data_IF_367357834187
#
_entry.id   IF_367357834187
#
_cell.length_a   1.000
_cell.length_b   1.000
_cell.length_c   1.000
_cell.angle_alpha   90.00
_cell.angle_beta   90.00
_cell.angle_gamma   90.00
#
_symmetry.space_group_name_H-M   'P 1'
#
loop_
_entity.id
_entity.type
_entity.pdbx_description
1 polymer ?
#
# COMPACT_ATOMS: atom_id res chain seq x y z
N UNK A 1 -0.42 10.41 -14.34
CA UNK A 1 0.60 10.91 -15.78
C UNK A 1 1.11 9.75 -16.12
N UNK A 2 2.07 8.36 -15.80
CA UNK A 2 2.60 7.56 -16.00
C UNK A 2 0.96 6.82 -16.75
N UNK A 3 0.59 6.31 -16.50
CA UNK A 3 -0.68 5.57 -16.67
C UNK A 3 -1.40 5.73 -18.16
N UNK A 4 -1.31 7.31 -18.42
CA UNK A 4 -1.94 8.07 -19.05
C UNK A 4 -0.47 7.96 -20.65
N UNK A 5 0.65 7.75 -20.48
CA UNK A 5 1.75 8.07 -21.05
C UNK A 5 1.95 9.37 -21.62
N UNK A 6 1.80 10.41 -20.51
CA UNK A 6 2.29 11.71 -20.50
C UNK A 6 3.02 12.27 -19.67
N UNK A 7 4.07 11.60 -19.68
CA UNK A 7 5.44 11.54 -18.48
C UNK A 7 5.66 13.17 -19.02
N UNK A 8 6.53 13.62 -20.40
CA UNK A 8 6.94 14.66 -20.37
C UNK A 8 6.04 15.83 -20.26
N UNK A 9 4.73 15.23 -20.09
CA UNK A 9 4.31 16.86 -19.46
C UNK A 9 4.36 17.10 -18.10
N UNK A 10 5.28 16.35 -17.48
CA UNK A 10 5.58 16.52 -15.94
C UNK A 10 7.28 17.62 -15.84
N UNK A 11 6.92 18.74 -15.63
CA UNK A 11 7.94 19.38 -15.48
C UNK A 11 8.84 19.94 -14.14
N UNK A 12 7.60 19.40 -12.95
CA UNK A 12 8.24 19.85 -11.47
C UNK A 12 7.47 18.21 -10.77
N UNK A 13 8.42 17.58 -9.95
CA UNK A 13 7.75 17.01 -9.10
C UNK A 13 8.05 17.39 -7.52
N UNK A 14 7.35 16.60 -6.41
CA UNK A 14 7.83 17.05 -4.77
C UNK A 14 7.06 15.52 -4.59
N UNK A 15 7.17 15.25 -3.44
CA UNK A 15 7.23 14.30 -2.65
C UNK A 15 7.86 13.84 -2.04
N UNK A 16 7.78 11.73 -2.21
CA UNK A 16 9.32 11.31 -1.92
C UNK A 16 10.13 11.49 -2.97
N UNK A 17 11.75 11.03 -2.46
CA UNK A 17 12.76 10.99 -3.91
C UNK A 17 12.46 9.78 -4.36
N UNK A 18 12.82 10.22 -5.42
CA UNK A 18 12.82 8.88 -6.72
C UNK A 18 13.94 8.33 -7.11
N UNK A 19 15.04 8.20 -5.77
CA UNK A 19 16.32 7.70 -5.77
C UNK A 19 15.87 6.21 -5.32
N UNK A 20 17.36 5.34 -6.11
CA UNK A 20 17.16 3.76 -5.51
C UNK A 20 16.84 3.61 -4.19
N UNK A 21 16.71 2.56 -3.86
CA UNK A 21 16.68 2.23 -2.14
C UNK A 21 17.19 0.62 -2.35
N UNK A 22 18.21 0.20 -1.08
CA UNK A 22 18.13 -1.02 -1.02
C UNK A 22 17.76 -1.62 0.22
N UNK A 23 17.02 -2.74 -0.03
CA UNK A 23 15.95 -3.33 0.87
C UNK A 23 16.48 -5.14 1.36
N UNK A 24 16.97 -5.51 2.19
CA UNK A 24 17.21 -6.87 2.40
C UNK A 24 16.29 -7.24 3.58
N UNK A 25 15.83 -8.57 3.07
CA UNK A 25 14.75 -9.39 3.79
C UNK A 25 14.85 -11.12 3.73
N UNK A 26 14.22 -11.13 4.79
CA UNK A 26 14.68 -12.89 4.38
C UNK A 26 12.99 -13.61 4.31
N UNK A 27 12.87 -14.63 3.89
CA UNK A 27 11.49 -15.58 3.97
C UNK A 27 11.86 -16.30 3.24
N UNK A 28 11.08 -17.11 3.86
CA UNK A 28 11.14 -19.05 4.45
C UNK A 28 12.68 -19.37 4.29
N UNK A 29 13.04 -19.02 4.73
CA UNK A 29 14.81 -19.19 5.09
C UNK A 29 15.92 -18.43 3.97
N UNK A 30 15.44 -17.94 3.21
CA UNK A 30 15.87 -17.28 1.76
C UNK A 30 16.35 -15.97 1.75
N UNK A 31 17.07 -15.45 1.90
CA UNK A 31 17.78 -14.23 1.87
C UNK A 31 17.55 -13.69 0.48
N UNK A 32 16.62 -12.10 0.19
CA UNK A 32 16.82 -11.28 -0.96
C UNK A 32 17.61 -9.99 -0.49
N UNK A 33 18.08 -9.67 -1.72
CA UNK A 33 18.86 -8.24 -1.57
C UNK A 33 18.44 -7.65 -2.49
N UNK A 34 17.68 -6.65 -2.83
CA UNK A 34 17.50 -6.27 -3.79
C UNK A 34 17.73 -4.37 -3.91
N UNK A 35 17.79 -3.99 -4.92
CA UNK A 35 18.10 -2.63 -5.40
C UNK A 35 17.30 -2.16 -6.24
N UNK A 36 15.73 -1.21 -5.94
CA UNK A 36 14.94 -0.76 -6.75
C UNK A 36 15.02 1.01 -6.81
N UNK A 37 14.39 1.42 -7.85
CA UNK A 37 13.48 2.57 -7.85
C UNK A 37 11.98 2.56 -7.22
N UNK A 38 11.51 3.83 -7.34
CA UNK A 38 9.88 3.82 -7.19
C UNK A 38 9.19 3.48 -8.51
N UNK A 39 8.10 2.69 -8.49
CA UNK A 39 7.17 2.45 -10.06
C UNK A 39 7.35 3.49 -10.46
N UNK A 40 7.25 4.22 -10.59
CA UNK A 40 7.08 5.80 -11.49
C UNK A 40 8.31 6.15 -11.80
N UNK A 41 9.62 5.58 -10.99
CA UNK A 41 11.09 5.69 -11.81
C UNK A 41 11.70 4.56 -12.47
N UNK A 42 10.99 3.21 -12.37
CA UNK A 42 10.93 2.02 -13.14
C UNK A 42 10.52 1.95 -14.68
N UNK A 43 9.05 2.74 -14.17
CA UNK A 43 8.07 3.09 -15.77
C UNK A 43 8.65 3.97 -16.38
N UNK A 44 10.14 5.19 -15.34
CA UNK A 44 9.92 6.52 -16.93
C UNK A 44 10.97 6.69 -16.00
N UNK A 45 12.40 6.27 -16.08
CA UNK A 45 13.57 6.59 -15.36
C UNK A 45 13.45 8.31 -15.97
N UNK A 46 13.10 9.24 -16.93
CA UNK A 46 13.88 10.37 -16.78
C UNK A 46 12.87 10.86 -15.67
N UNK A 47 12.12 10.63 -15.16
CA UNK A 47 11.20 11.87 -14.25
C UNK A 47 12.50 11.69 -13.07
N UNK A 48 13.44 10.97 -13.17
CA UNK A 48 14.34 11.39 -12.17
C UNK A 48 15.27 12.80 -12.18
N UNK A 49 15.09 13.15 -13.37
CA UNK A 49 15.84 14.36 -13.66
C UNK A 49 14.84 15.59 -13.78
N UNK A 50 13.95 15.84 -13.15
CA UNK A 50 12.71 16.44 -13.21
C UNK A 50 13.16 17.34 -11.90
N UNK A 51 13.19 18.87 -11.99
CA UNK A 51 13.28 19.48 -10.64
C UNK A 51 12.24 18.91 -9.94
N UNK A 52 12.81 19.19 -8.61
CA UNK A 52 12.89 18.34 -7.45
C UNK A 52 12.27 19.68 -6.21
N UNK A 53 10.99 20.12 -5.65
CA UNK A 53 10.61 21.08 -5.25
C UNK A 53 10.35 20.85 -3.25
N UNK A 54 10.72 19.19 -3.10
CA UNK A 54 11.39 18.77 -1.72
C UNK A 54 10.50 17.70 -1.23
N UNK A 55 10.52 17.42 0.01
CA UNK A 55 9.59 16.44 0.78
C UNK A 55 8.88 17.21 1.85
N UNK A 56 7.44 17.22 1.78
CA UNK A 56 6.82 17.47 2.86
C UNK A 56 6.11 19.07 2.52
N UNK A 57 5.75 19.65 3.73
CA UNK A 57 4.99 20.93 3.53
C UNK A 57 6.13 22.08 4.79
N UNK A 58 6.22 23.37 3.94
CA UNK A 58 5.99 23.95 2.46
C UNK A 58 6.90 22.96 1.55
N UNK A 59 6.62 23.20 0.63
CA UNK A 59 7.32 22.95 -0.55
C UNK A 59 8.43 24.13 -0.93
N UNK A 60 9.39 24.07 -2.07
CA UNK A 60 10.28 24.61 -2.55
C UNK A 60 9.27 25.40 -3.97
N UNK A 61 8.81 27.04 -3.49
CA UNK A 61 8.26 27.48 -3.95
C UNK A 61 8.90 28.04 -5.12
N UNK A 62 10.02 28.52 -4.91
CA UNK A 62 10.96 29.30 -6.45
C UNK A 62 10.89 28.00 -7.40
N UNK A 63 11.44 26.51 -6.67
CA UNK A 63 11.28 25.57 -7.61
C UNK A 63 10.15 25.32 -8.30
N UNK A 64 9.09 25.46 -7.96
CA UNK A 64 7.55 25.39 -8.46
C UNK A 64 7.54 26.62 -9.46
N UNK A 65 8.04 27.78 -8.81
CA UNK A 65 7.83 28.72 -9.94
C UNK A 65 8.54 28.85 -11.25
N UNK A 66 9.77 28.28 -10.67
CA UNK A 66 10.47 27.94 -12.02
C UNK A 66 10.29 26.64 -12.81
N UNK A 67 9.65 26.11 -12.91
CA UNK A 67 9.09 24.95 -14.11
C UNK A 67 8.35 25.62 -14.70
N UNK A 68 7.54 26.68 -14.38
CA UNK A 68 6.71 27.39 -15.15
C UNK A 68 5.33 26.13 -15.58
N UNK A 69 4.53 25.92 -15.01
CA UNK A 69 4.05 24.70 -14.71
C UNK A 69 2.20 25.25 -15.27
N UNK A 70 1.17 24.79 -16.03
CA UNK A 70 0.60 25.45 -16.38
C UNK A 70 -0.70 24.44 -15.14
N UNK A 71 -0.24 23.70 -14.37
CA UNK A 71 -1.54 22.73 -13.64
C UNK A 71 -0.52 22.55 -12.50
N UNK A 72 -0.73 22.68 -10.75
CA UNK A 72 -0.23 21.86 -9.90
C UNK A 72 -1.04 20.83 -9.63
N UNK A 73 -1.11 20.19 -9.23
CA UNK A 73 -1.52 18.79 -8.81
C UNK A 73 -0.55 18.30 -7.22
N UNK A 74 -1.32 18.14 -6.60
CA UNK A 74 -1.42 18.18 -5.17
C UNK A 74 -2.07 16.98 -4.51
N UNK A 75 -1.05 16.11 -3.81
CA UNK A 75 -1.90 14.98 -2.83
C UNK A 75 -1.77 15.64 -1.30
N UNK A 76 -2.93 15.86 -0.65
CA UNK A 76 -3.04 16.20 0.92
C UNK A 76 -2.59 14.94 1.10
N UNK A 77 -1.87 14.41 2.69
CA UNK A 77 -1.78 13.89 3.73
C UNK A 77 -2.69 14.17 4.61
N UNK A 78 -3.70 13.53 4.69
CA UNK A 78 -4.81 14.03 5.82
C UNK A 78 -4.18 12.65 7.26
N UNK A 79 -3.35 13.04 7.33
CA UNK A 79 -3.19 12.45 9.12
C UNK A 79 -4.15 12.66 10.03
N UNK A 80 -4.86 14.07 9.83
CA UNK A 80 -5.96 14.51 10.25
C UNK A 80 -7.28 14.79 9.33
N UNK A 81 -8.40 14.13 9.53
CA UNK A 81 -9.78 14.30 8.97
C UNK A 81 -9.42 15.69 8.94
N UNK A 82 -8.91 17.10 9.00
CA UNK A 82 -9.11 18.94 8.64
C UNK A 82 -8.00 19.13 7.98
N UNK A 83 -6.71 18.35 7.71
CA UNK A 83 -5.44 19.12 6.68
C UNK A 83 -5.22 19.94 7.65
N UNK A 84 -3.49 19.26 7.94
CA UNK A 84 -2.41 20.60 8.59
C UNK A 84 -2.80 22.07 8.44
N UNK A 85 -2.62 22.41 9.40
CA UNK A 85 -2.30 24.20 9.02
C UNK A 85 -1.53 24.57 8.06
N UNK A 86 -0.82 24.30 7.69
CA UNK A 86 0.60 24.07 6.65
C UNK A 86 0.45 23.43 5.40
N UNK A 87 -0.80 22.37 5.27
CA UNK A 87 -1.38 21.51 3.74
C UNK A 87 -2.05 22.85 3.54
N UNK A 88 -2.74 23.44 4.24
CA UNK A 88 -3.61 24.76 3.80
C UNK A 88 -3.04 25.70 3.60
N UNK A 89 -2.28 26.31 4.25
CA UNK A 89 -1.68 27.82 3.82
C UNK A 89 -0.51 26.99 2.54
N UNK A 90 0.05 26.07 2.65
CA UNK A 90 0.94 25.84 0.79
C UNK A 90 0.22 26.04 -0.05
N UNK A 91 -0.89 25.23 -0.16
CA UNK A 91 -1.68 25.34 -1.40
C UNK A 91 -2.75 26.88 -1.58
N UNK A 92 -2.76 27.32 -0.57
CA UNK A 92 -2.76 29.35 -0.72
C UNK A 92 -1.93 29.83 -1.31
N UNK A 93 -0.69 29.32 -1.07
CA UNK A 93 0.64 30.12 -1.45
C UNK A 93 0.65 29.46 -3.09
N UNK A 94 0.22 28.43 -3.46
CA UNK A 94 0.74 28.02 -4.65
C UNK A 94 -0.34 28.48 -5.63
N UNK A 95 -1.69 28.83 -5.32
CA UNK A 95 -2.66 29.11 -5.92
C UNK A 95 -1.61 30.79 -6.11
N UNK A 96 -1.02 31.50 -5.35
CA UNK A 96 -0.99 32.35 -5.53
C UNK A 96 0.11 32.89 -6.94
N UNK A 97 0.62 31.71 -7.06
CA UNK A 97 1.46 31.73 -8.07
C UNK A 97 0.57 32.17 -9.47
N UNK A 98 -0.67 32.28 -9.36
CA UNK A 98 -1.46 32.61 -10.51
C UNK A 98 -1.94 31.43 -11.34
N UNK A 99 -1.46 29.72 -11.31
CA UNK A 99 -1.46 28.84 -11.86
C UNK A 99 -2.82 27.93 -11.16
N UNK A 100 -3.53 27.43 -12.28
CA UNK A 100 -4.46 26.09 -11.31
C UNK A 100 -3.61 25.12 -10.25
N UNK A 101 -4.64 25.06 -9.00
CA UNK A 101 -4.25 23.87 -8.39
C UNK A 101 -5.18 22.96 -7.98
N UNK A 102 -5.14 21.47 -8.04
CA UNK A 102 -5.92 20.42 -7.87
C UNK A 102 -5.53 19.87 -6.83
N UNK A 103 -6.81 19.73 -5.83
CA UNK A 103 -6.13 18.89 -4.76
C UNK A 103 -6.73 17.56 -4.52
N UNK A 104 -6.06 16.12 -4.49
CA UNK A 104 -6.25 15.37 -4.89
C UNK A 104 -6.41 14.40 -3.11
N UNK A 105 -7.49 14.22 -2.73
CA UNK A 105 -7.87 13.84 -1.70
C UNK A 105 -7.05 12.33 -1.30
N UNK A 106 -6.35 12.30 -0.22
CA UNK A 106 -5.73 11.08 0.38
C UNK A 106 -6.91 9.84 0.47
N UNK A 107 -6.77 8.79 0.21
CA UNK A 107 -7.43 7.65 0.67
C UNK A 107 -7.32 7.41 2.48
N UNK A 108 -8.39 7.49 3.38
CA UNK A 108 -8.08 7.60 4.58
C UNK A 108 -8.93 8.57 4.99
N UNK A 109 -8.82 10.11 3.98
CA UNK A 109 -9.60 11.25 4.83
C UNK A 109 -11.03 11.32 4.73
N UNK A 110 -11.77 10.62 4.33
CA UNK A 110 -13.07 10.98 4.19
C UNK A 110 -14.05 9.06 5.02
N UNK A 111 -14.92 9.65 5.26
CA UNK A 111 -15.95 8.55 6.08
C UNK A 111 -16.82 7.86 4.36
N UNK A 112 -15.80 7.55 3.55
CA UNK A 112 -16.61 7.21 2.24
C UNK A 112 -15.51 5.85 2.03
N UNK A 113 -16.69 4.72 1.07
CA UNK A 113 -15.95 4.18 0.24
C UNK A 113 -14.85 4.26 0.02
N UNK A 114 -13.57 3.81 0.31
CA UNK A 114 -12.25 4.11 0.21
C UNK A 114 -11.71 3.82 -1.57
N UNK A 115 -12.30 2.79 -2.36
CA UNK A 115 -12.13 2.21 -3.37
C UNK A 115 -12.73 3.39 -4.27
N UNK A 116 -13.65 4.07 -4.07
CA UNK A 116 -14.42 5.04 -5.08
C UNK A 116 -13.47 6.27 -4.96
N UNK A 117 -13.23 6.67 -4.16
CA UNK A 117 -11.90 7.76 -3.86
C UNK A 117 -10.77 7.60 -5.03
N UNK A 118 -10.22 6.65 -4.96
CA UNK A 118 -9.36 5.98 -5.92
C UNK A 118 -9.80 6.24 -7.35
N UNK A 119 -10.72 5.75 -7.30
CA UNK A 119 -11.55 5.67 -9.40
C UNK A 119 -11.99 7.34 -9.43
N UNK A 120 -12.88 8.25 -8.39
CA UNK A 120 -12.83 9.45 -8.62
C UNK A 120 -11.64 10.40 -8.96
N UNK A 121 -10.34 9.90 -8.89
CA UNK A 121 -9.08 10.34 -8.76
C UNK A 121 -8.68 10.30 -10.23
N UNK A 122 -8.92 8.83 -10.59
CA UNK A 122 -8.25 9.09 -12.12
C UNK A 122 -9.51 8.98 -12.82
N UNK A 123 -10.56 9.46 -12.66
CA UNK A 123 -11.52 10.19 -13.85
C UNK A 123 -11.11 11.63 -13.74
N UNK A 124 -10.68 12.30 -12.62
CA UNK A 124 -10.37 13.34 -12.62
C UNK A 124 -9.06 13.97 -13.61
N UNK A 125 -8.40 12.71 -13.32
CA UNK A 125 -6.85 13.09 -13.93
C UNK A 125 -7.02 12.61 -15.72
N UNK A 126 -7.69 11.78 -15.80
CA UNK A 126 -8.42 11.06 -17.38
C UNK A 126 -9.07 12.69 -17.88
N UNK A 127 -10.22 13.55 -17.15
CA UNK A 127 -10.28 14.77 -17.94
C UNK A 127 -9.54 15.90 -17.90
N UNK A 128 -8.73 15.87 -17.01
CA UNK A 128 -7.69 17.13 -17.16
C UNK A 128 -6.34 16.36 -18.16
N UNK A 129 -6.06 15.59 -18.47
CA UNK A 129 -5.18 15.03 -19.42
C UNK A 129 -6.28 14.76 -20.62
N UNK A 130 -7.60 15.14 -20.97
CA UNK A 130 -7.81 14.41 -21.98
C UNK A 130 -7.79 12.58 -22.44
N UNK A 131 -8.02 11.81 -21.15
CA UNK A 131 -7.89 10.63 -21.38
C UNK A 131 -8.93 9.88 -20.71
N UNK A 132 -9.95 10.31 -20.60
CA UNK A 132 -11.22 9.52 -19.94
C UNK A 132 -11.40 8.27 -20.21
N UNK A 133 -11.00 7.75 -21.43
CA UNK A 133 -11.23 6.26 -21.77
C UNK A 133 -10.08 5.72 -21.07
N UNK A 134 -9.16 6.37 -21.30
CA UNK A 134 -8.08 5.25 -20.31
C UNK A 134 -8.39 4.89 -19.12
N UNK A 135 -8.74 6.12 -18.63
CA UNK A 135 -9.35 6.24 -17.03
C UNK A 135 -10.39 5.65 -16.74
N UNK A 136 -11.91 5.54 -17.66
CA UNK A 136 -12.28 4.03 -17.12
C UNK A 136 -11.72 2.93 -17.55
N UNK A 137 -11.51 2.38 -18.42
CA UNK A 137 -10.39 0.86 -18.69
C UNK A 137 -9.38 1.12 -17.12
N UNK A 138 -8.68 1.35 -16.57
CA UNK A 138 -7.73 1.24 -15.62
C UNK A 138 -8.83 0.99 -14.33
N UNK A 139 -10.10 2.19 -14.11
CA UNK A 139 -11.11 1.64 -13.07
C UNK A 139 -11.80 0.63 -13.22
N UNK A 140 -11.73 -0.10 -14.68
CA UNK A 140 -12.96 -1.22 -15.02
C UNK A 140 -11.84 -2.28 -14.64
N UNK A 141 -10.65 -2.34 -14.88
CA UNK A 141 -9.33 -3.09 -14.39
C UNK A 141 -9.36 -3.34 -12.83
N UNK A 142 -8.83 -2.03 -12.06
CA UNK A 142 -9.26 -2.31 -10.62
C UNK A 142 -10.66 -2.79 -9.78
N UNK A 143 -11.47 -2.27 -10.51
CA UNK A 143 -13.17 -2.99 -9.98
C UNK A 143 -13.53 -4.06 -10.49
N UNK A 144 -12.75 -4.63 -11.35
CA UNK A 144 -12.33 -5.90 -11.69
C UNK A 144 -11.84 -7.17 -10.64
N UNK A 145 -10.32 -6.63 -9.95
CA UNK A 145 -9.72 -7.44 -9.13
C UNK A 145 -10.70 -7.16 -8.00
N UNK A 146 -10.95 -6.36 -7.45
CA UNK A 146 -12.16 -6.34 -6.72
C UNK A 146 -13.04 -6.87 -6.37
N UNK A 147 -13.71 -6.87 -7.50
CA UNK A 147 -14.82 -7.58 -6.98
C UNK A 147 -14.54 -9.82 -7.36
N UNK A 148 -13.41 -9.84 -8.46
CA UNK A 148 -12.71 -11.10 -8.16
C UNK A 148 -12.68 -11.86 -6.70
N UNK A 149 -11.90 -10.58 -5.62
CA UNK A 149 -12.13 -11.38 -4.33
C UNK A 149 -12.87 -11.35 -3.81
N UNK A 150 -14.10 -10.12 -3.88
CA UNK A 150 -15.37 -10.29 -3.10
C UNK A 150 -16.19 -11.65 -3.57
N UNK A 151 -16.33 -11.71 -4.45
CA UNK A 151 -17.07 -12.82 -5.13
C UNK A 151 -16.41 -14.35 -4.54
N UNK A 152 -15.59 -14.54 -3.82
CA UNK A 152 -14.82 -15.41 -3.24
C UNK A 152 -15.19 -15.68 -2.26
N UNK A 153 -15.24 -14.85 -1.39
CA UNK A 153 -15.38 -14.42 0.03
C UNK A 153 -16.68 -14.20 0.58
N UNK A 154 -17.32 -13.48 -0.16
CA UNK A 154 -19.13 -12.60 0.17
C UNK A 154 -20.04 -13.52 0.59
N UNK A 155 -19.97 -15.40 0.32
CA UNK A 155 -21.13 -16.07 0.97
C UNK A 155 -20.08 -16.93 2.26
N UNK A 156 -19.28 -16.68 3.34
CA UNK A 156 -18.50 -16.91 4.08
C UNK A 156 -19.49 -16.32 5.40
N UNK A 157 -20.02 -17.11 6.11
CA UNK A 157 -21.03 -16.70 6.80
C UNK A 157 -20.71 -16.69 8.00
N UNK A 158 -20.90 -15.32 9.44
CA UNK A 158 -20.50 -14.67 10.13
C UNK A 158 -19.54 -15.51 10.69
N UNK A 159 -20.55 -16.41 11.39
CA UNK A 159 -19.65 -17.55 12.46
C UNK A 159 -18.18 -18.01 11.90
N UNK A 160 -18.11 -18.10 10.73
CA UNK A 160 -17.22 -19.16 9.73
C UNK A 160 -15.78 -18.00 9.40
N UNK A 161 -16.03 -16.46 9.55
CA UNK A 161 -15.10 -15.64 9.30
C UNK A 161 -14.39 -15.69 10.39
N UNK A 162 -12.60 -15.46 9.49
CA UNK A 162 -11.32 -15.80 9.98
C UNK A 162 -11.22 -14.61 10.74
N UNK A 163 -10.83 -14.52 11.86
CA UNK A 163 -10.14 -13.47 12.20
C UNK A 163 -8.35 -12.87 11.91
N UNK A 164 -8.26 -11.68 11.49
CA UNK A 164 -6.70 -11.74 11.33
C UNK A 164 -6.35 -10.49 12.54
N UNK A 165 -5.29 -10.03 12.61
CA UNK A 165 -4.62 -9.32 13.31
C UNK A 165 -3.41 -8.43 12.14
N UNK A 166 -3.50 -7.21 11.75
CA UNK A 166 -2.80 -6.03 11.68
C UNK A 166 -1.72 -5.38 12.39
N UNK A 167 -0.46 -6.36 12.39
CA UNK A 167 0.64 -6.05 13.69
C UNK A 167 1.87 -5.74 12.79
N UNK A 168 2.01 -4.39 13.25
CA UNK A 168 3.11 -3.70 12.41
C UNK A 168 4.40 -4.00 13.64
N UNK A 169 5.85 -4.15 13.00
CA UNK A 169 6.56 -4.43 13.47
C UNK A 169 7.50 -2.53 13.68
N UNK A 170 8.27 -2.81 14.42
CA UNK A 170 8.68 -1.05 13.94
C UNK A 170 10.50 -1.18 14.59
N UNK A 171 11.70 -0.59 14.48
CA UNK A 171 12.68 -0.74 14.81
C UNK A 171 12.99 0.58 15.82
N UNK A 172 11.67 1.89 15.58
CA UNK A 172 11.75 3.16 16.32
C UNK A 172 11.35 2.63 17.26
N UNK A 173 9.63 2.44 17.37
CA UNK A 173 8.60 1.66 18.56
C UNK A 173 8.87 0.44 18.92
N UNK A 174 9.45 -0.06 19.75
CA UNK A 174 9.73 -1.42 20.29
C UNK A 174 8.54 -1.80 21.04
N UNK A 175 7.97 -3.57 20.78
CA UNK A 175 7.13 -3.54 21.65
C UNK A 175 6.96 -3.32 22.89
N UNK A 176 5.93 -3.89 23.76
CA UNK A 176 6.33 -3.76 25.52
C UNK A 176 6.98 -5.49 25.42
N UNK A 177 8.04 -5.79 26.28
CA UNK A 177 8.25 -7.15 26.83
C UNK A 177 8.34 -7.64 25.61
N UNK A 178 8.64 -7.81 24.26
CA UNK A 178 8.41 -8.90 23.29
C UNK A 178 7.17 -8.89 22.38
N UNK A 179 6.66 -7.82 22.89
CA UNK A 179 5.10 -7.61 21.99
C UNK A 179 5.19 -6.92 20.59
N UNK A 180 4.17 -6.61 19.54
CA UNK A 180 4.45 -6.47 18.60
C UNK A 180 4.15 -4.99 18.71
N UNK A 181 4.96 -4.03 17.83
CA UNK A 181 5.37 -2.21 17.78
C UNK A 181 3.58 -1.54 18.20
N UNK A 182 3.01 -1.74 17.22
CA UNK A 182 1.39 -1.55 17.28
C UNK A 182 0.66 -2.51 16.26
N UNK A 183 -0.53 -1.94 16.92
CA UNK A 183 -1.61 -3.09 16.72
C UNK A 183 -2.47 -2.28 15.79
N UNK A 184 -3.32 -2.47 14.56
CA UNK A 184 -4.54 -1.70 14.50
C UNK A 184 -5.78 -1.85 14.24
N UNK A 185 -6.15 -0.82 14.80
CA UNK A 185 -7.89 -1.32 15.43
C UNK A 185 -8.34 -1.41 13.99
N UNK A 186 -9.77 -1.74 14.65
CA UNK A 186 -11.08 -2.21 13.22
C UNK A 186 -11.42 -0.82 12.60
N UNK A 187 -11.07 0.66 12.84
CA UNK A 187 -11.42 2.24 13.06
C UNK A 187 -10.20 2.89 11.29
N UNK A 188 -9.30 1.79 11.36
CA UNK A 188 -8.51 2.01 10.30
C UNK A 188 -8.51 1.74 8.51
N UNK A 189 -8.04 1.90 8.14
CA UNK A 189 -8.45 1.74 6.70
C UNK A 189 -7.85 0.46 6.46
N UNK A 190 -6.74 0.25 6.32
CA UNK A 190 -6.34 -1.69 6.06
C UNK A 190 -7.36 -2.27 6.68
N UNK A 191 -8.10 -2.09 7.89
CA UNK A 191 -8.58 -3.07 8.90
C UNK A 191 -10.10 -2.75 8.25
N UNK A 192 -10.83 -1.78 7.34
CA UNK A 192 -12.12 -1.32 6.89
C UNK A 192 -12.09 -1.99 5.58
N UNK A 193 -11.06 -2.22 4.96
CA UNK A 193 -10.90 -2.66 3.69
C UNK A 193 -11.04 -3.88 3.45
N UNK A 194 -9.88 -4.96 4.50
CA UNK A 194 -9.71 -6.37 5.04
C UNK A 194 -11.63 -6.74 5.20
N UNK A 195 -12.21 -6.31 5.98
CA UNK A 195 -13.61 -6.55 6.43
C UNK A 195 -14.39 -6.26 5.46
N UNK A 196 -14.62 -5.11 5.03
CA UNK A 196 -15.34 -4.97 3.63
C UNK A 196 -15.06 -5.42 2.04
N UNK A 197 -14.18 -6.27 1.91
CA UNK A 197 -13.25 -6.85 0.65
C UNK A 197 -13.14 -7.85 0.58
N UNK A 198 -12.58 -8.35 2.17
CA UNK A 198 -12.27 -10.01 2.30
C UNK A 198 -13.30 -10.73 3.29
N UNK A 199 -14.44 -9.71 3.88
CA UNK A 199 -15.61 -10.43 4.60
C UNK A 199 -14.43 -11.08 5.67
N UNK A 200 -13.57 -10.74 6.19
CA UNK A 200 -12.97 -11.34 7.56
C UNK A 200 -13.30 -10.28 8.53
N UNK A 201 -12.57 -10.93 9.69
CA UNK A 201 -12.87 -9.97 11.20
C UNK A 201 -11.36 -9.73 11.32
N UNK A 202 -11.18 -8.05 11.68
CA UNK A 202 -10.07 -7.48 12.64
C UNK A 202 -10.03 -8.29 14.52
N UNK A 203 -9.08 -9.11 14.48
CA UNK A 203 -9.44 -9.35 16.13
C UNK A 203 -9.26 -8.39 16.84
N UNK A 204 -8.57 -6.95 16.82
CA UNK A 204 -8.79 -6.27 17.60
C UNK A 204 -9.49 -4.87 17.64
N UNK A 205 -10.73 -5.36 17.99
CA UNK A 205 -11.79 -4.04 17.65
C UNK A 205 -11.57 -3.00 18.46
N UNK A 206 -10.58 -2.60 18.82
CA UNK A 206 -10.10 -1.53 19.38
C UNK A 206 -10.18 -0.44 18.61
N UNK A 207 -9.75 1.34 18.68
CA UNK A 207 -9.74 2.04 17.93
C UNK A 207 -7.76 2.40 17.56
N UNK A 208 -7.81 3.12 16.55
CA UNK A 208 -6.32 3.94 16.02
C UNK A 208 -5.02 2.71 15.90
N UNK A 209 -3.76 3.04 16.00
CA UNK A 209 -3.15 2.08 16.36
C UNK A 209 -2.37 1.64 17.77
N UNK A 210 -2.13 0.97 18.59
CA UNK A 210 -2.13 0.22 19.95
C UNK A 210 -0.85 -0.74 20.24
N UNK A 211 0.07 -0.21 20.68
CA UNK A 211 1.32 -0.69 21.48
C UNK A 211 0.58 -1.95 22.07
N UNK A 212 1.06 -3.41 22.29
CA UNK A 212 0.38 -4.24 22.61
C UNK A 212 1.21 -4.91 23.52
N UNK A 213 0.98 -5.57 25.15
CA UNK A 213 2.38 -6.58 25.51
C UNK A 213 1.67 -8.39 24.74
N UNK A 214 2.95 -9.24 24.62
CA UNK A 214 2.24 -10.32 24.67
C UNK A 214 1.21 -10.79 25.01
N UNK A 215 1.08 -10.75 26.31
CA UNK A 215 -0.68 -11.00 26.71
C UNK A 215 -1.70 -10.69 26.19
N UNK A 216 -1.70 -9.53 25.81
CA UNK A 216 -2.89 -8.49 25.43
C UNK A 216 -2.96 -9.28 23.73
N UNK A 217 -1.94 -9.49 23.16
CA UNK A 217 -1.87 -10.38 21.44
C UNK A 217 -2.26 -11.35 22.13
N UNK A 218 -1.52 -12.79 23.03
CA UNK A 218 -2.36 -13.70 23.09
C UNK A 218 -3.97 -13.92 23.64
N UNK A 219 -4.31 -12.43 24.07
CA UNK A 219 -5.91 -13.03 24.03
C UNK A 219 -6.65 -12.38 23.25
N UNK A 220 -6.04 -12.07 22.08
CA UNK A 220 -7.05 -11.77 20.81
C UNK A 220 -6.68 -13.03 19.82
N UNK A 221 -5.78 -14.10 20.20
CA UNK A 221 -5.78 -14.83 19.35
C UNK A 221 -6.30 -15.24 17.79
N UNK A 222 -5.75 -14.55 17.07
CA UNK A 222 -5.86 -14.27 15.91
C UNK A 222 -5.49 -15.53 14.78
N UNK A 223 -6.52 -15.92 13.83
CA UNK A 223 -6.47 -17.11 12.92
C UNK A 223 -5.28 -16.84 12.32
N UNK A 224 -4.99 -15.24 11.75
CA UNK A 224 -3.57 -14.71 10.96
C UNK A 224 -3.44 -13.34 11.48
N UNK A 225 -1.92 -13.31 11.15
CA UNK A 225 -1.29 -12.59 11.37
C UNK A 225 -0.59 -11.76 10.16
N UNK A 226 -0.83 -10.23 9.70
CA UNK A 226 -0.90 -9.92 8.47
C UNK A 226 0.78 -8.48 8.85
N UNK A 227 1.73 -8.87 8.09
CA UNK A 227 2.54 -7.90 8.75
C UNK A 227 2.97 -6.81 7.47
N UNK A 228 2.80 -5.40 8.01
CA UNK A 228 2.52 -4.43 6.92
C UNK A 228 4.12 -3.75 6.93
N UNK A 229 4.49 -3.26 5.76
CA UNK A 229 5.57 -2.88 5.70
C UNK A 229 5.91 -0.92 5.67
N UNK A 230 5.92 -0.78 6.27
CA UNK A 230 4.98 1.13 6.65
C UNK A 230 6.64 1.61 7.36
N UNK A 231 7.31 0.29 8.30
CA UNK A 231 8.44 0.43 8.55
C UNK A 231 9.73 -0.02 8.25
N UNK A 232 9.79 -1.21 7.43
CA UNK A 232 10.85 -1.43 6.65
C UNK A 232 9.54 -3.27 6.74
N UNK A 233 10.72 -4.03 5.40
CA UNK A 233 9.65 -5.18 5.22
C UNK A 233 9.61 -6.18 6.19
N UNK A 234 8.98 -6.61 6.99
CA UNK A 234 8.87 -7.66 7.57
C UNK A 234 8.25 -8.76 7.00
N UNK A 235 8.62 -9.87 7.26
CA UNK A 235 8.73 -11.38 6.97
C UNK A 235 8.25 -11.87 8.02
N UNK A 236 7.07 -13.15 7.80
CA UNK A 236 7.02 -14.65 8.89
C UNK A 236 8.19 -14.93 9.97
N UNK A 237 8.86 -14.51 8.78
CA UNK A 237 10.80 -15.43 9.69
C UNK A 237 11.05 -14.82 10.88
N UNK A 238 10.79 -13.23 10.74
CA UNK A 238 10.99 -12.53 12.21
C UNK A 238 9.85 -13.18 13.18
N UNK A 239 8.69 -12.85 13.06
CA UNK A 239 7.97 -14.04 14.09
C UNK A 239 7.81 -15.31 14.53
N UNK A 240 8.76 -15.98 13.21
CA UNK A 240 8.77 -17.64 13.72
C UNK A 240 10.31 -18.02 14.36
N UNK A 241 11.20 -17.19 14.23
CA UNK A 241 12.55 -17.21 14.36
C UNK A 241 13.60 -15.60 15.65
N UNK A 242 12.98 -14.92 15.44
CA UNK A 242 13.26 -14.32 16.09
C UNK A 242 12.84 -14.08 17.74
N UNK A 243 14.44 -14.16 18.95
CA UNK A 243 13.96 -14.04 20.22
C UNK A 243 12.83 -13.12 20.94
N UNK A 244 13.48 -11.50 19.62
CA UNK A 244 12.38 -10.53 20.46
C UNK A 244 10.73 -10.90 20.49
N UNK A 245 10.37 -12.46 19.83
CA UNK A 245 8.92 -12.85 19.78
C UNK A 245 8.82 -14.00 20.40
N UNK A 246 9.88 -14.40 21.09
CA UNK A 246 9.56 -15.60 22.09
C UNK A 246 8.46 -15.85 23.18
N UNK A 247 7.99 -15.20 23.23
CA UNK A 247 6.69 -14.91 24.34
C UNK A 247 5.24 -14.58 23.59
N UNK A 248 5.71 -14.59 22.32
CA UNK A 248 4.35 -15.02 21.38
C UNK A 248 3.95 -16.40 20.61
N UNK A 249 5.14 -17.20 21.22
CA UNK A 249 5.30 -18.59 20.16
C UNK A 249 3.82 -19.87 20.17
N UNK A 250 3.23 -19.15 21.45
CA UNK A 250 2.06 -19.70 21.82
C UNK A 250 0.65 -19.30 21.14
N UNK A 251 0.66 -18.12 20.43
CA UNK A 251 -0.34 -18.02 19.66
C UNK A 251 -0.68 -18.96 18.59
N UNK A 252 -1.85 -18.90 18.06
CA UNK A 252 -2.21 -20.15 17.14
C UNK A 252 -1.70 -20.00 15.56
N UNK A 253 -1.83 -18.67 15.19
CA UNK A 253 -1.11 -18.26 14.12
C UNK A 253 0.34 -18.65 13.81
N UNK A 254 0.96 -17.90 14.84
CA UNK A 254 2.21 -18.67 14.65
C UNK A 254 2.46 -20.00 14.39
N UNK A 255 1.85 -21.06 15.31
CA UNK A 255 2.10 -22.31 15.75
C UNK A 255 1.70 -22.78 14.15
N UNK A 256 0.51 -22.46 13.37
CA UNK A 256 -0.07 -23.02 11.98
C UNK A 256 0.74 -22.46 10.99
N UNK A 257 1.79 -21.21 11.23
CA UNK A 257 1.87 -20.53 10.02
C UNK A 257 1.96 -19.90 9.29
N UNK A 258 0.39 -19.38 10.07
CA UNK A 258 -0.33 -18.49 9.69
C UNK A 258 0.23 -16.62 9.53
N UNK A 259 1.08 -16.57 9.61
CA UNK A 259 2.05 -14.91 9.62
C UNK A 259 2.30 -15.16 8.21
N UNK A 260 1.92 -13.64 7.47
CA UNK A 260 2.29 -12.93 6.24
C UNK A 260 2.81 -11.75 6.12
N UNK A 261 3.81 -11.97 5.07
CA UNK A 261 4.40 -10.29 5.17
C UNK A 261 3.67 -9.55 4.22
N UNK A 262 3.00 -8.58 4.14
CA UNK A 262 2.87 -7.53 2.89
C UNK A 262 3.84 -7.14 1.80
N UNK A 263 3.19 -6.98 0.68
CA UNK A 263 4.16 -6.02 -0.52
C UNK A 263 4.45 -4.73 0.39
N UNK A 264 5.52 -4.52 -0.10
CA UNK A 264 6.12 -2.92 -0.04
C UNK A 264 5.54 -1.92 -0.75
N UNK A 265 4.03 -2.02 -0.37
CA UNK A 265 2.98 -1.04 -0.79
C UNK A 265 2.16 -0.51 0.77
N UNK A 266 1.85 0.34 0.61
CA UNK A 266 0.97 0.87 1.34
C UNK A 266 0.09 1.79 0.74
N UNK A 267 -1.49 1.09 1.25
CA UNK A 267 -2.90 1.23 0.48
C UNK A 267 -3.19 2.64 0.43
N UNK A 268 -2.27 3.82 1.12
CA UNK A 268 -1.65 5.49 0.78
C UNK A 268 -1.09 6.16 -0.27
N UNK A 269 -0.35 5.29 -0.61
CA UNK A 269 1.41 6.03 -1.27
C UNK A 269 1.06 5.48 -2.51
N UNK A 270 1.05 3.78 -3.08
CA UNK A 270 0.47 3.21 -4.23
C UNK A 270 -0.35 3.00 -4.87
N UNK A 271 -1.57 3.95 -4.68
CA UNK A 271 -3.10 3.44 -5.04
C UNK A 271 -3.53 2.65 -6.38
N UNK A 272 -2.72 2.69 -7.57
CA UNK A 272 -3.03 1.72 -8.55
C UNK A 272 -2.52 0.17 -8.01
N UNK A 273 -2.07 0.03 -6.70
CA UNK A 273 -1.44 -1.31 -6.44
C UNK A 273 -1.96 -1.89 -5.60
N UNK A 274 -3.03 -1.03 -4.91
CA UNK A 274 -3.93 -1.30 -4.09
C UNK A 274 -4.42 -3.21 -3.93
N UNK A 275 -4.83 -3.62 -5.06
CA UNK A 275 -5.45 -4.94 -5.58
C UNK A 275 -4.29 -5.31 -5.30
N UNK A 276 -2.92 -5.32 -5.18
CA UNK A 276 -1.94 -6.45 -5.37
C UNK A 276 -1.63 -6.65 -3.53
N UNK A 277 -2.14 -5.80 -2.84
CA UNK A 277 -2.02 -6.51 -1.10
C UNK A 277 -3.35 -7.08 -0.99
N UNK A 278 -4.71 -6.35 -1.66
CA UNK A 278 -6.29 -6.99 -1.47
C UNK A 278 -5.57 -8.40 -1.70
N UNK A 279 -4.90 -8.90 -2.66
CA UNK A 279 -5.27 -10.20 -3.18
C UNK A 279 -4.18 -11.10 -2.69
N UNK A 280 -3.04 -10.61 -1.81
CA UNK A 280 -2.10 -11.31 -0.84
C UNK A 280 -2.98 -11.32 0.16
N UNK A 281 -3.69 -10.46 1.01
CA UNK A 281 -4.57 -10.30 2.25
C UNK A 281 -5.71 -11.24 2.01
N UNK A 282 -6.50 -11.27 0.77
CA UNK A 282 -7.07 -12.61 0.43
C UNK A 282 -6.94 -14.05 0.84
N UNK A 283 -5.84 -14.21 -0.10
CA UNK A 283 -5.45 -15.04 -0.05
C UNK A 283 -4.36 -15.59 1.22
N UNK A 284 -3.77 -14.92 2.00
CA UNK A 284 -3.36 -15.45 3.23
C UNK A 284 -4.80 -15.74 4.33
N UNK A 285 -5.96 -14.86 4.20
CA UNK A 285 -6.54 -15.18 5.33
C UNK A 285 -7.41 -16.44 4.89
N UNK A 286 -8.20 -16.88 3.29
CA UNK A 286 -8.41 -17.91 3.33
C UNK A 286 -7.80 -18.14 2.15
N UNK A 287 -6.85 -19.29 2.38
CA UNK A 287 -6.52 -19.83 1.47
C UNK A 287 -6.71 -20.92 0.38
N UNK A 288 -8.13 -21.65 1.00
CA UNK A 288 -8.91 -22.44 0.26
C UNK A 288 -9.93 -21.99 -0.55
N UNK A 289 -10.16 -20.31 -0.41
CA UNK A 289 -10.34 -19.89 -1.24
C UNK A 289 -10.33 -19.24 -2.25
N UNK A 290 -8.84 -19.40 -2.73
CA UNK A 290 -7.78 -18.78 -3.85
C UNK A 290 -6.88 -20.16 -4.03
N UNK A 291 -7.66 -21.01 -3.76
CA UNK A 291 -5.89 -22.38 -3.96
C UNK A 291 -5.68 -22.24 -5.54
N UNK A 292 -6.64 -21.63 -6.60
CA UNK A 292 -6.94 -22.22 -8.06
C UNK A 292 -6.20 -20.55 -8.58
N UNK A 293 -5.13 -20.30 -7.57
CA UNK A 293 -4.82 -18.63 -7.64
C UNK A 293 -3.20 -18.91 -7.62
N UNK A 294 -2.52 -18.55 -8.48
CA UNK A 294 -0.93 -18.35 -8.47
C UNK A 294 -0.53 -16.64 -7.71
N UNK A 295 -0.59 -16.77 -6.91
CA UNK A 295 -0.31 -14.75 -6.62
C UNK A 295 0.63 -14.02 -7.52
N UNK A 296 1.56 -14.84 -7.31
CA UNK A 296 3.02 -14.06 -8.65
C UNK A 296 3.01 -14.23 -9.43
N UNK A 297 1.86 -15.04 -10.48
CA UNK A 297 1.78 -14.85 -11.54
C UNK A 297 0.12 -14.28 -12.09
N UNK A 298 -0.35 -13.79 -11.15
CA UNK A 298 -1.56 -12.87 -11.32
C UNK A 298 -1.24 -11.21 -11.01
N UNK A 299 0.08 -11.01 -9.73
CA UNK A 299 0.61 -10.03 -9.76
C UNK A 299 1.22 -9.49 -11.41
N UNK A 300 1.94 -10.65 -11.71
CA UNK A 300 2.44 -10.56 -13.03
C UNK A 300 1.79 -10.26 -14.18
N UNK A 301 0.41 -10.38 -14.42
CA UNK A 301 -0.57 -10.06 -15.30
C UNK A 301 -1.50 -9.09 -15.05
N UNK A 302 -1.54 -8.68 -13.81
CA UNK A 302 -2.28 -7.11 -12.74
C UNK A 302 -1.01 -6.04 -13.82
N UNK A 303 -0.02 -6.22 -13.43
CA UNK A 303 1.19 -4.82 -13.62
C UNK A 303 1.41 -4.90 -15.05
N UNK A 304 1.13 -6.21 -16.16
CA UNK A 304 0.80 -6.37 -17.65
C UNK A 304 -0.16 -5.54 -17.85
N UNK A 305 -1.34 -6.26 -17.85
CA UNK A 305 -2.69 -4.89 -17.69
C UNK A 305 -2.67 -3.82 -17.72
N UNK A 306 -2.08 -3.12 -16.41
CA UNK A 306 -2.21 -2.12 -15.67
C UNK A 306 -1.28 -1.14 -16.41
N UNK A 307 0.40 -1.65 -16.92
CA UNK A 307 1.09 -0.92 -17.41
C UNK A 307 1.57 -1.07 -18.67
N UNK A 308 0.93 -2.13 -18.97
CA UNK A 308 1.62 -2.36 -20.53
C UNK A 308 2.54 -2.49 -20.85
N UNK A 309 3.30 -2.76 -19.96
CA UNK A 309 5.41 -3.32 -19.54
C UNK A 309 5.42 -5.06 -19.64
N UNK A 310 7.04 -5.14 -20.60
CA UNK A 310 7.46 -5.88 -20.32
C UNK A 310 7.44 -7.14 -19.42
N UNK A 311 8.22 -8.05 -19.23
CA UNK A 311 8.73 -9.09 -17.99
C UNK A 311 9.70 -8.60 -17.10
N UNK A 312 10.89 -8.09 -17.84
CA UNK A 312 11.81 -7.26 -17.39
C UNK A 312 11.37 -6.62 -16.68
N UNK A 313 10.82 -5.26 -17.01
CA UNK A 313 9.73 -4.37 -16.04
C UNK A 313 8.83 -4.89 -14.51
N UNK A 314 7.88 -6.16 -15.14
CA UNK A 314 7.63 -6.52 -14.20
C UNK A 314 8.48 -7.30 -13.02
N UNK A 315 9.16 -7.65 -13.47
CA UNK A 315 9.68 -7.78 -12.57
C UNK A 315 11.11 -7.14 -11.75
N UNK A 316 11.51 -5.64 -11.99
CA UNK A 316 12.05 -5.01 -11.20
C UNK A 316 10.74 -4.15 -10.18
N UNK A 317 9.47 -4.27 -10.91
CA UNK A 317 8.36 -3.80 -10.10
C UNK A 317 8.15 -4.82 -9.21
N UNK A 318 8.34 -6.34 -8.96
CA UNK A 318 8.78 -7.15 -8.53
C UNK A 318 9.23 -6.70 -7.05
N UNK A 319 10.90 -6.63 -7.27
CA UNK A 319 11.87 -6.05 -6.76
C UNK A 319 11.74 -4.94 -5.80
N UNK A 320 10.74 -4.43 -6.20
CA UNK A 320 10.41 -2.63 -5.71
C UNK A 320 8.84 -3.25 -4.76
N UNK A 321 8.76 -4.09 -4.90
CA UNK A 321 7.88 -4.37 -3.55
C UNK A 321 7.75 -5.52 -3.02
N UNK A 322 9.10 -6.36 -2.86
CA UNK A 322 9.62 -7.40 -2.05
C UNK A 322 8.89 -8.81 -2.22
N UNK A 323 8.31 -8.72 -3.80
CA UNK A 323 7.25 -9.88 -3.78
C UNK A 323 8.21 -10.94 -4.70
N UNK A 324 9.80 -10.84 -4.38
CA UNK A 324 10.61 -11.81 -5.10
C UNK A 324 10.18 -13.37 -4.79
N UNK A 325 10.45 -13.39 -3.48
CA UNK A 325 9.46 -14.53 -2.82
C UNK A 325 8.74 -15.12 -3.27
N UNK A 326 7.88 -14.72 -3.69
CA UNK A 326 6.41 -15.54 -4.38
C UNK A 326 6.89 -16.93 -5.65
N UNK A 327 7.65 -16.28 -6.24
CA UNK A 327 8.39 -17.21 -7.62
C UNK A 327 8.82 -17.98 -6.85
N UNK A 328 9.77 -18.11 -6.01
CA UNK A 328 10.15 -19.40 -5.38
C UNK A 328 9.33 -19.98 -4.39
N UNK A 329 8.27 -20.11 -3.73
CA UNK A 329 7.34 -20.69 -2.97
C UNK A 329 6.46 -20.91 -4.00
N UNK A 330 6.09 -20.47 -5.01
CA UNK A 330 4.50 -20.62 -6.22
C UNK A 330 3.51 -20.65 -5.43
N UNK A 331 3.42 -19.50 -4.31
CA UNK A 331 2.54 -18.85 -3.79
C UNK A 331 1.20 -18.23 -4.37
#
# INVERSE_FOLDING_TARGET
>A
MFIFGDIEKIVGKGGNALGASKTEYTYHGKTYSTESYPIEAILSPEIRDVPYSGYGWPPNYETIANTDPDIIIVSTRSWSREGGDAERKAIETMRQLGVPVVVLNEVGAYDQDETKVVYKEIELLGEIFDKEDQAQDIIALLEEQVQFVKDRTKDIPEDEKRTFLYAGISTRVPGLGGGISYVTGADQLESILIEDLINAKNAFRGKGRQIMSPEQIIALDPDVILLPTAQGVHTPDELYYDERFTALQDLRAIRERNVYGLPLIAYRTERLSFPVTLMVEAKAIYPERFEDVNVGEWVDEYHRKLYGVDEETIHEIKKRLCLEWMDDAGY
#
